data_IF_855437443587
#
_entry.id   IF_855437443587
#
_cell.length_a   1.000
_cell.length_b   1.000
_cell.length_c   1.000
_cell.angle_alpha   90.00
_cell.angle_beta   90.00
_cell.angle_gamma   90.00
#
_symmetry.space_group_name_H-M   'P 1'
#
loop_
_entity.id
_entity.type
_entity.pdbx_description
1 polymer ?
#
# COMPACT_ATOMS: atom_id res chain seq x y z
N UNK A 1 -6.80 33.01 -74.93
CA UNK A 1 -8.33 32.84 -74.75
C UNK A 1 -8.78 31.85 -73.41
N UNK A 2 -9.12 33.08 -72.80
CA UNK A 2 -10.36 33.08 -71.37
C UNK A 2 -10.93 31.57 -71.15
N UNK A 3 -11.21 31.36 -69.50
CA UNK A 3 -10.92 31.96 -68.59
C UNK A 3 -11.41 30.83 -67.18
N UNK A 4 -10.63 31.17 -65.89
CA UNK A 4 -11.06 31.52 -65.11
C UNK A 4 -12.32 30.65 -64.33
N UNK A 5 -11.75 30.03 -63.05
CA UNK A 5 -13.26 30.01 -62.06
C UNK A 5 -12.22 28.89 -60.81
N UNK A 6 -11.85 30.22 -60.14
CA UNK A 6 -11.43 29.26 -58.68
C UNK A 6 -12.48 28.91 -58.10
N UNK A 7 -12.14 27.47 -56.90
CA UNK A 7 -13.47 26.77 -56.25
C UNK A 7 -12.13 27.25 -54.93
N UNK A 8 -13.03 27.98 -53.91
CA UNK A 8 -12.45 27.59 -52.51
C UNK A 8 -13.25 26.48 -52.10
N UNK A 9 -12.51 25.30 -51.91
CA UNK A 9 -13.18 24.41 -50.50
C UNK A 9 -12.96 24.68 -49.53
N UNK A 10 -13.82 25.41 -48.62
CA UNK A 10 -13.51 25.77 -47.21
C UNK A 10 -14.05 24.98 -46.63
N UNK A 11 -13.14 23.97 -46.43
CA UNK A 11 -13.08 22.97 -44.96
C UNK A 11 -13.35 23.36 -43.76
N UNK A 12 -14.64 23.22 -43.10
CA UNK A 12 -14.99 23.83 -41.79
C UNK A 12 -13.94 23.04 -40.82
N UNK A 13 -13.52 23.47 -39.77
CA UNK A 13 -12.35 23.39 -38.86
C UNK A 13 -13.33 22.33 -38.10
N UNK A 14 -13.77 21.05 -38.25
CA UNK A 14 -14.41 20.16 -36.88
C UNK A 14 -13.35 19.65 -35.77
N UNK A 15 -13.77 21.03 -34.98
CA UNK A 15 -13.01 20.36 -33.49
C UNK A 15 -13.24 18.78 -33.03
N UNK A 16 -12.44 18.05 -33.41
CA UNK A 16 -12.39 16.48 -33.07
C UNK A 16 -11.91 16.32 -32.03
N UNK A 17 -12.56 16.49 -30.81
CA UNK A 17 -12.08 16.07 -29.29
C UNK A 17 -10.61 14.91 -29.64
N UNK A 18 -9.58 14.68 -29.40
CA UNK A 18 -8.60 13.79 -28.78
C UNK A 18 -9.31 13.25 -28.19
N UNK A 19 -9.64 11.45 -28.57
CA UNK A 19 -10.06 10.76 -27.39
C UNK A 19 -8.70 10.26 -27.02
N UNK A 20 -8.47 10.09 -25.63
CA UNK A 20 -6.96 9.75 -25.28
C UNK A 20 -6.70 8.30 -25.38
N UNK A 21 -6.18 7.49 -25.80
CA UNK A 21 -6.36 5.86 -25.86
C UNK A 21 -5.69 5.84 -23.98
N UNK A 22 -6.21 5.27 -23.43
CA UNK A 22 -5.51 4.89 -21.97
C UNK A 22 -5.31 3.27 -22.19
N UNK A 23 -4.14 2.78 -21.63
CA UNK A 23 -3.48 1.72 -22.17
C UNK A 23 -4.17 0.69 -21.56
N UNK A 24 -4.13 -0.44 -21.96
CA UNK A 24 -4.71 -1.45 -21.20
C UNK A 24 -4.28 -2.23 -20.15
N UNK A 25 -3.02 -1.79 -20.22
CA UNK A 25 -1.88 -2.30 -18.97
C UNK A 25 -2.42 -1.39 -17.85
N UNK A 26 -2.58 -0.21 -17.96
CA UNK A 26 -2.99 0.28 -16.53
C UNK A 26 -4.50 0.47 -16.06
N UNK A 27 -5.56 0.19 -16.81
CA UNK A 27 -6.63 -0.30 -16.81
C UNK A 27 -7.06 -1.48 -15.59
N UNK A 28 -5.69 -2.75 -16.30
CA UNK A 28 -5.65 -4.13 -15.79
C UNK A 28 -5.00 -3.86 -14.10
N UNK A 29 -3.99 -3.57 -14.09
CA UNK A 29 -3.32 -2.50 -13.04
C UNK A 29 -4.28 -2.10 -12.00
N UNK A 30 -4.96 -0.76 -12.27
CA UNK A 30 -6.27 -0.31 -11.35
C UNK A 30 -7.25 -1.30 -11.07
N UNK A 31 -7.82 -2.47 -11.84
CA UNK A 31 -8.42 -2.97 -11.38
C UNK A 31 -8.45 -3.83 -10.62
N UNK A 32 -7.33 -4.26 -10.69
CA UNK A 32 -6.34 -5.46 -9.65
C UNK A 32 -6.31 -4.74 -8.61
N UNK A 33 -6.02 -3.64 -7.92
CA UNK A 33 -5.91 -3.21 -7.10
C UNK A 33 -7.23 -3.02 -6.47
N UNK A 34 -8.38 -2.61 -6.66
CA UNK A 34 -9.76 -2.27 -6.48
C UNK A 34 -10.70 -3.38 -5.97
N UNK A 35 -10.25 -4.89 -6.70
CA UNK A 35 -10.97 -6.03 -5.94
C UNK A 35 -10.26 -6.96 -5.75
N UNK A 36 -10.28 -7.23 -4.30
CA UNK A 36 -10.70 -6.53 -3.25
C UNK A 36 -10.10 -6.23 -1.92
N UNK A 37 -9.69 -5.50 -1.51
CA UNK A 37 -9.03 -4.89 -0.14
C UNK A 37 -9.75 -5.61 0.48
N UNK A 38 -8.81 -6.78 1.49
CA UNK A 38 -8.79 -7.61 2.57
C UNK A 38 -9.72 -6.67 3.74
N UNK A 39 -10.32 -6.41 4.59
CA UNK A 39 -10.64 -5.89 5.83
C UNK A 39 -10.93 -6.68 6.77
N UNK A 40 -10.47 -6.81 7.69
CA UNK A 40 -10.40 -7.54 8.92
C UNK A 40 -10.82 -6.80 10.53
N UNK A 41 -11.63 -6.92 11.79
CA UNK A 41 -11.79 -6.47 12.44
C UNK A 41 -10.08 -6.87 13.14
N UNK A 42 -9.59 -7.14 14.43
CA UNK A 42 -8.44 -7.41 14.94
C UNK A 42 -8.26 -9.07 15.23
N UNK A 43 -9.38 -10.18 15.55
CA UNK A 43 -9.66 -11.19 15.67
C UNK A 43 -9.09 -11.88 14.64
N UNK A 44 -10.01 -11.24 13.44
CA UNK A 44 -9.74 -12.08 11.94
C UNK A 44 -8.21 -11.91 11.45
N UNK A 45 -7.84 -10.43 11.95
CA UNK A 45 -6.36 -10.09 11.52
C UNK A 45 -5.28 -10.83 12.02
N UNK A 46 -5.51 -10.91 13.44
CA UNK A 46 -4.70 -11.90 14.55
C UNK A 46 -4.53 -13.58 13.99
N UNK A 47 -6.15 -13.91 13.66
CA UNK A 47 -6.39 -14.94 12.87
C UNK A 47 -6.00 -15.40 10.66
N UNK A 48 -6.03 -14.09 10.58
CA UNK A 48 -4.80 -13.75 8.94
C UNK A 48 -3.27 -14.27 9.34
N UNK A 49 -2.54 -13.58 10.43
CA UNK A 49 -0.97 -13.55 10.87
C UNK A 49 -0.51 -14.68 10.97
N UNK A 50 -1.12 -15.66 11.97
CA UNK A 50 -1.26 -17.01 12.30
C UNK A 50 -1.15 -17.89 11.69
N UNK A 51 -1.73 -18.11 10.07
CA UNK A 51 -2.02 -18.83 9.42
C UNK A 51 -0.72 -18.70 8.39
N UNK A 52 0.24 -17.43 8.46
CA UNK A 52 1.35 -17.28 7.62
C UNK A 52 1.71 -18.37 8.19
N UNK A 53 2.98 -18.47 6.54
CA UNK A 53 4.06 -19.67 6.13
C UNK A 53 5.15 -19.24 8.01
N UNK A 54 5.33 -19.98 8.68
CA UNK A 54 6.11 -20.21 9.63
C UNK A 54 7.51 -20.04 9.52
N UNK A 55 8.15 -20.29 8.13
CA UNK A 55 9.63 -20.20 7.79
C UNK A 55 9.84 -18.70 7.14
N UNK A 56 8.97 -17.87 7.17
CA UNK A 56 9.17 -16.56 6.41
C UNK A 56 9.32 -15.49 8.03
N UNK A 57 10.12 -14.36 7.55
CA UNK A 57 10.24 -13.39 8.45
C UNK A 57 9.28 -12.70 7.64
N UNK A 58 7.92 -11.87 8.47
CA UNK A 58 6.95 -10.45 8.16
C UNK A 58 7.86 -9.53 9.18
N UNK A 59 7.40 -8.54 7.83
CA UNK A 59 8.07 -6.97 8.49
C UNK A 59 5.72 -6.51 8.30
N UNK A 60 5.62 -6.34 9.70
CA UNK A 60 3.62 -5.14 9.65
C UNK A 60 4.54 -4.27 9.99
N UNK A 61 3.78 -3.42 9.15
CA UNK A 61 3.65 -1.61 9.07
C UNK A 61 2.23 -1.36 9.49
N UNK A 62 1.57 -0.77 10.21
CA UNK A 62 0.79 0.28 10.82
C UNK A 62 0.65 1.69 10.35
N UNK A 63 0.14 1.89 9.32
CA UNK A 63 -0.35 2.93 8.73
C UNK A 63 -1.23 3.70 8.54
N UNK A 64 -1.36 4.53 8.09
CA UNK A 64 -2.66 5.18 7.28
C UNK A 64 -2.58 6.20 6.55
N UNK A 65 -3.10 6.59 5.66
CA UNK A 65 -3.15 7.79 4.41
C UNK A 65 -3.45 9.41 4.86
N UNK A 66 -3.69 9.27 5.96
CA UNK A 66 -3.81 10.89 6.84
C UNK A 66 -2.42 10.76 7.64
N UNK A 67 -1.98 10.32 8.35
CA UNK A 67 -0.33 9.85 8.58
C UNK A 67 0.55 10.56 7.86
N UNK A 68 1.30 11.78 7.92
CA UNK A 68 2.70 12.25 6.96
C UNK A 68 3.88 10.97 7.34
N UNK A 69 4.05 11.27 8.38
CA UNK A 69 5.60 10.18 8.22
C UNK A 69 5.20 8.80 8.03
N UNK A 70 4.33 8.30 8.36
CA UNK A 70 3.85 6.76 7.63
C UNK A 70 4.10 6.69 6.21
N UNK A 71 3.30 7.70 5.47
CA UNK A 71 3.77 8.03 3.93
C UNK A 71 4.48 8.16 3.44
N UNK A 72 5.24 8.69 4.33
CA UNK A 72 7.62 9.27 4.56
C UNK A 72 8.10 7.96 3.93
N UNK A 73 7.84 6.88 5.30
CA UNK A 73 8.66 5.70 5.59
C UNK A 73 7.84 4.75 4.58
N UNK A 74 6.83 4.38 3.60
CA UNK A 74 6.34 3.65 2.56
C UNK A 74 7.57 2.79 1.77
N UNK A 75 7.87 3.85 1.00
CA UNK A 75 8.78 3.58 -0.32
C UNK A 75 10.17 2.51 0.46
N UNK A 76 10.40 3.15 1.55
CA UNK A 76 11.66 2.33 2.62
C UNK A 76 10.62 0.63 2.75
N UNK A 77 9.68 0.35 3.02
CA UNK A 77 9.09 -0.93 3.18
C UNK A 77 8.80 -1.82 1.81
N UNK A 78 8.67 -0.81 0.48
CA UNK A 78 8.48 -1.64 -0.44
C UNK A 78 9.92 -2.06 -1.18
N UNK A 79 10.73 -1.05 -1.00
CA UNK A 79 12.33 -1.33 -1.26
C UNK A 79 12.66 -2.32 -0.29
N UNK A 80 12.48 -2.89 0.65
CA UNK A 80 12.23 -3.93 1.39
C UNK A 80 11.88 -4.98 1.12
N UNK A 81 10.91 -5.36 0.73
CA UNK A 81 9.92 -6.39 0.15
C UNK A 81 10.60 -6.61 -0.81
N UNK A 82 10.66 -6.00 -1.85
CA UNK A 82 11.65 -6.02 -3.32
C UNK A 82 12.69 -6.65 -2.79
N UNK A 83 13.77 -6.32 -2.00
CA UNK A 83 15.20 -6.57 -2.04
C UNK A 83 15.38 -7.89 -1.02
N UNK A 84 14.89 -8.45 -0.39
CA UNK A 84 14.39 -9.78 0.40
C UNK A 84 13.63 -10.53 -0.09
N UNK A 85 12.55 -10.39 -0.91
CA UNK A 85 11.45 -11.26 -1.57
C UNK A 85 12.07 -12.35 -1.82
N UNK A 86 13.72 -12.92 -2.46
CA UNK A 86 14.02 -14.26 -2.56
C UNK A 86 14.72 -14.85 -0.99
N UNK A 87 14.60 -14.15 0.12
CA UNK A 87 15.14 -14.57 1.82
C UNK A 87 14.08 -14.79 2.44
N UNK A 88 12.84 -14.93 1.79
CA UNK A 88 11.71 -15.68 2.60
C UNK A 88 11.51 -14.12 3.52
N UNK A 89 11.55 -12.91 3.36
CA UNK A 89 11.14 -12.03 3.83
C UNK A 89 9.45 -11.59 3.12
N UNK A 90 8.50 -11.32 3.73
CA UNK A 90 7.59 -10.74 3.34
C UNK A 90 6.95 -9.36 4.60
N UNK A 91 6.27 -8.38 3.56
CA UNK A 91 5.65 -7.26 3.98
C UNK A 91 4.46 -7.17 3.49
N UNK A 92 3.83 -6.99 5.06
CA UNK A 92 2.07 -6.43 5.32
C UNK A 92 2.19 -5.34 5.22
N UNK A 93 1.50 -4.01 4.71
CA UNK A 93 1.49 -3.16 5.06
C UNK A 93 -0.27 -2.97 5.16
N UNK A 94 -0.93 -2.34 6.92
CA UNK A 94 -2.11 -3.06 7.67
C UNK A 94 -2.44 -1.25 8.03
N UNK A 95 -3.23 -0.88 6.80
CA UNK A 95 -3.95 0.30 7.16
C UNK A 95 -5.20 0.69 8.22
N UNK A 96 -4.98 1.83 8.79
CA UNK A 96 -5.98 1.95 9.88
C UNK A 96 -6.67 2.99 9.27
N UNK A 97 -6.67 3.17 8.01
CA UNK A 97 -7.76 4.22 7.16
C UNK A 97 -8.98 3.86 7.88
N UNK A 98 -9.90 5.17 8.16
CA UNK A 98 -11.04 5.05 9.09
C UNK A 98 -11.77 4.39 7.40
N UNK A 99 -12.91 3.08 7.80
CA UNK A 99 -13.88 2.59 6.85
C UNK A 99 -14.58 3.87 5.48
N UNK A 100 -14.96 4.89 5.98
CA UNK A 100 -15.15 6.00 5.46
C UNK A 100 -14.27 6.45 4.53
N UNK A 101 -13.61 6.35 4.59
CA UNK A 101 -12.36 7.18 3.74
C UNK A 101 -11.42 5.58 2.62
N UNK A 102 -11.82 4.35 3.13
CA UNK A 102 -11.42 3.19 2.26
C UNK A 102 -11.43 3.45 0.47
N UNK A 103 -12.52 4.05 -0.18
CA UNK A 103 -12.77 4.20 -1.29
C UNK A 103 -12.24 5.59 -1.32
N UNK A 104 -12.56 6.72 -0.78
CA UNK A 104 -11.76 8.50 -0.87
C UNK A 104 -10.57 8.42 -1.19
N UNK A 105 -9.88 7.73 -0.21
CA UNK A 105 -8.57 7.80 0.18
C UNK A 105 -7.61 6.76 -0.10
N UNK A 106 -7.76 5.68 0.67
CA UNK A 106 -7.43 4.50 0.45
C UNK A 106 -6.63 3.75 -1.17
N UNK A 107 -8.06 3.66 -1.50
CA UNK A 107 -7.87 2.97 -3.14
C UNK A 107 -7.06 3.76 -3.36
N UNK A 108 -7.23 5.57 -3.65
CA UNK A 108 -6.82 6.03 -5.09
C UNK A 108 -5.15 6.44 -4.67
N UNK A 109 -4.86 6.47 -2.91
CA UNK A 109 -3.17 6.38 -2.62
C UNK A 109 -2.72 4.95 -3.37
N UNK A 110 -3.26 3.92 -3.13
CA UNK A 110 -2.53 2.70 -3.82
C UNK A 110 -2.69 2.63 -5.02
N UNK A 111 -3.39 2.95 -5.59
CA UNK A 111 -3.28 3.28 -6.89
C UNK A 111 -2.25 4.00 -7.68
N UNK A 112 -2.54 5.29 -6.82
CA UNK A 112 -1.04 6.51 -7.51
C UNK A 112 0.21 5.84 -6.96
N UNK A 113 0.38 5.43 -5.65
CA UNK A 113 1.43 4.58 -5.50
C UNK A 113 2.01 3.34 -5.62
N UNK A 114 1.11 2.66 -6.45
CA UNK A 114 1.62 1.71 -7.11
C UNK A 114 2.62 0.45 -5.94
N UNK A 115 1.76 0.71 -4.94
CA UNK A 115 2.45 -0.64 -3.98
C UNK A 115 1.90 -1.77 -4.14
N UNK A 116 3.55 -2.57 -4.20
CA UNK A 116 3.47 -3.74 -4.79
C UNK A 116 3.34 -5.21 -3.66
N UNK A 117 3.63 -4.37 -2.19
CA UNK A 117 3.31 -5.26 -1.07
C UNK A 117 1.78 -5.17 -0.49
N UNK A 118 1.83 -6.42 0.09
CA UNK A 118 0.54 -6.61 -0.20
C UNK A 118 -0.28 -5.67 1.44
N UNK A 119 -1.93 -4.97 0.66
CA UNK A 119 -2.00 -4.09 1.61
C UNK A 119 -3.49 -4.79 2.02
N UNK A 120 -3.75 -4.70 3.90
CA UNK A 120 -5.11 -4.80 4.56
C UNK A 120 -5.24 -3.74 5.12
N UNK A 121 -6.81 -3.53 5.62
CA UNK A 121 -7.20 -2.84 6.15
C UNK A 121 -7.52 -3.73 7.65
N UNK A 122 -7.04 -3.01 8.84
CA UNK A 122 -7.26 -2.93 10.10
C UNK A 122 -8.61 -2.12 10.21
N UNK A 123 -10.10 -2.61 10.32
CA UNK A 123 -11.40 -2.24 10.74
C UNK A 123 -11.75 -2.67 12.01
N UNK A 124 -11.11 -2.22 12.98
CA UNK A 124 -11.85 -2.42 14.49
C UNK A 124 -12.05 -1.19 15.28
N UNK A 125 -13.31 -1.00 15.70
CA UNK A 125 -13.47 0.54 16.24
C UNK A 125 -13.03 0.21 18.18
N UNK A 126 -12.71 -0.65 18.64
CA UNK A 126 -12.01 -0.64 20.01
C UNK A 126 -10.44 -0.96 20.31
N UNK A 127 -10.35 0.29 19.56
CA UNK A 127 -8.75 -0.23 19.36
C UNK A 127 -8.13 0.05 21.36
N UNK A 128 -8.53 0.44 22.03
CA UNK A 128 -8.10 0.03 23.57
C UNK A 128 -7.60 -1.36 23.82
N UNK A 129 -8.79 -1.87 23.14
CA UNK A 129 -9.00 -3.77 23.19
C UNK A 129 -7.82 -4.62 22.60
N UNK A 130 -7.24 -4.08 21.44
CA UNK A 130 -6.34 -4.45 20.08
C UNK A 130 -5.52 -4.17 20.27
N UNK A 131 -4.91 -2.71 20.48
CA UNK A 131 -3.69 -2.40 20.69
C UNK A 131 -2.74 -2.58 21.64
N UNK A 132 -2.94 -3.09 23.26
CA UNK A 132 -2.46 -3.96 23.91
C UNK A 132 -2.03 -5.43 23.16
N UNK A 133 -2.88 -5.77 23.05
CA UNK A 133 -2.70 -7.21 22.39
C UNK A 133 -2.03 -7.67 21.18
N UNK A 134 -1.67 -6.40 20.27
CA UNK A 134 -0.30 -6.16 19.21
C UNK A 134 0.88 -6.10 20.24
N UNK A 135 0.73 -5.05 20.77
CA UNK A 135 1.79 -4.71 22.12
C UNK A 135 1.56 -3.92 23.21
N UNK A 136 1.74 -4.43 24.39
CA UNK A 136 1.63 -4.26 26.03
C UNK A 136 1.63 -2.49 26.18
N UNK A 137 3.27 -2.11 25.43
CA UNK A 137 3.53 -0.77 25.60
C UNK A 137 3.09 0.33 24.18
N UNK A 138 2.38 -0.34 23.40
CA UNK A 138 2.29 0.55 21.99
C UNK A 138 1.61 1.42 22.77
N UNK A 139 2.02 3.00 22.37
CA UNK A 139 0.63 3.95 22.91
C UNK A 139 -0.48 4.38 21.95
N UNK A 140 -0.67 3.52 20.99
CA UNK A 140 -1.98 4.22 19.94
C UNK A 140 -1.10 4.87 18.76
N UNK A 141 0.45 5.30 18.82
CA UNK A 141 0.72 6.18 17.75
C UNK A 141 1.24 5.63 16.55
N UNK A 142 1.21 5.90 15.41
CA UNK A 142 1.79 5.72 13.77
C UNK A 142 2.37 6.56 13.37
N UNK A 143 3.93 6.16 13.17
CA UNK A 143 3.97 4.29 12.17
C UNK A 143 4.24 3.65 13.69
N UNK A 144 3.77 2.51 13.50
CA UNK A 144 4.31 1.78 14.18
C UNK A 144 4.86 0.03 13.51
N UNK A 145 5.49 -0.50 13.80
CA UNK A 145 6.19 -1.89 13.18
C UNK A 145 5.94 -3.12 13.92
N UNK A 146 5.95 -4.19 13.42
CA UNK A 146 6.29 -5.45 14.24
C UNK A 146 7.45 -6.04 13.08
N UNK A 147 8.65 -6.88 13.23
CA UNK A 147 9.04 -7.27 12.46
C UNK A 147 9.22 -8.75 13.63
N UNK A 148 9.27 -9.99 12.97
CA UNK A 148 8.80 -11.26 13.39
C UNK A 148 8.78 -12.94 12.65
N UNK A 149 9.74 -13.64 13.30
CA UNK A 149 9.36 -15.00 12.68
C UNK A 149 8.96 -15.86 13.59
N UNK A 150 9.11 -17.35 13.42
CA UNK A 150 8.90 -18.34 14.61
C UNK A 150 9.82 -18.47 15.48
N UNK A 151 11.23 -17.78 15.89
CA UNK A 151 11.70 -16.98 16.86
C UNK A 151 11.69 -15.78 17.60
N UNK A 152 11.30 -14.63 17.09
CA UNK A 152 11.66 -13.69 17.98
C UNK A 152 10.29 -12.75 17.02
N UNK A 153 10.25 -11.87 17.86
CA UNK A 153 8.66 -10.74 17.59
C UNK A 153 9.50 -9.46 18.24
N UNK A 154 10.11 -8.49 17.48
CA UNK A 154 10.29 -7.12 18.26
C UNK A 154 8.86 -5.91 17.84
N UNK A 155 9.06 -5.25 18.50
CA UNK A 155 7.88 -3.96 18.09
C UNK A 155 8.70 -2.57 17.92
N UNK A 156 8.32 -1.39 17.53
CA UNK A 156 8.93 -0.56 17.05
C UNK A 156 7.49 0.88 16.96
N UNK A 157 7.51 1.74 17.74
CA UNK A 157 7.03 2.91 17.78
C UNK A 157 7.15 3.98 17.28
N UNK A 158 7.83 4.07 16.05
CA UNK A 158 8.55 5.01 15.27
C UNK A 158 8.70 4.74 13.87
N UNK A 159 9.13 6.13 13.49
CA UNK A 159 9.76 5.85 11.57
C UNK A 159 10.48 5.39 11.35
N UNK A 160 10.98 5.10 10.09
CA UNK A 160 11.86 4.70 9.71
C UNK A 160 12.58 5.12 8.51
N UNK A 161 14.18 5.04 8.75
CA UNK A 161 14.58 5.06 7.41
C UNK A 161 15.11 3.78 6.86
N UNK A 162 15.58 3.51 5.83
CA UNK A 162 15.43 2.74 4.69
C UNK A 162 16.88 1.78 5.76
N UNK A 163 17.93 2.35 5.68
CA UNK A 163 19.19 1.81 6.75
C UNK A 163 18.86 1.18 8.00
N UNK A 164 18.15 1.83 8.40
CA UNK A 164 17.11 1.71 10.07
C UNK A 164 16.51 0.86 9.90
N UNK A 165 15.47 0.46 8.64
CA UNK A 165 14.40 -0.56 8.94
C UNK A 165 15.32 -1.94 8.39
N UNK A 166 16.09 -1.97 7.58
CA UNK A 166 17.09 -3.14 6.77
C UNK A 166 17.92 -3.53 8.27
N UNK A 167 18.23 -2.76 9.27
CA UNK A 167 19.29 -3.12 10.47
C UNK A 167 18.37 -3.65 11.34
N UNK A 168 17.31 -3.44 11.29
CA UNK A 168 16.16 -4.03 12.03
C UNK A 168 16.21 -5.68 11.31
N UNK A 169 15.65 -5.64 10.50
CA UNK A 169 15.13 -6.72 9.82
C UNK A 169 16.51 -8.14 10.11
N UNK A 170 17.71 -7.28 9.68
CA UNK A 170 18.90 -8.39 9.59
C UNK A 170 19.26 -9.17 10.91
N UNK A 171 18.37 -8.61 11.98
CA UNK A 171 18.57 -9.30 13.48
C UNK A 171 17.92 -10.38 13.06
N UNK A 172 16.90 -10.47 12.14
CA UNK A 172 15.96 -11.97 11.97
C UNK A 172 16.56 -12.98 10.96
N UNK A 173 17.42 -12.47 9.95
CA UNK A 173 17.60 -12.82 9.22
C UNK A 173 19.48 -13.83 9.33
N UNK A 174 19.62 -14.85 8.94
CA UNK A 174 21.04 -15.45 9.56
C UNK A 174 22.24 -15.17 7.88
#
# INVERSE_FOLDING_TARGET
>A
MNQMTILVFMVLFTFGKTSEERNIHDINQAYIVSDALKVFNFDELEAYLSKKDQNKTYVINFWATWCAPCVKELPYFEQLNTAYANQSVEVILVSLDFPKQIDTKLKPFLKKHKLESEVVVLDDIDSNTWIPKVNENWSGAIPATIIYNKTKKTFYERSFTYQELETELKQFIK
#
